data_IF_056159900225
#
_entry.id   IF_056159900225
#
_cell.length_a   1.000
_cell.length_b   1.000
_cell.length_c   1.000
_cell.angle_alpha   90.00
_cell.angle_beta   90.00
_cell.angle_gamma   90.00
#
_symmetry.space_group_name_H-M   'P 1'
#
loop_
_entity.id
_entity.type
_entity.pdbx_description
1 polymer ?
#
# COMPACT_ATOMS: atom_id res chain seq x y z
N UNK A 1 14.96 57.40 -7.72
CA UNK A 1 16.11 56.48 -7.22
C UNK A 1 16.52 55.10 -8.07
N UNK A 2 18.00 55.47 -8.41
CA UNK A 2 17.96 53.56 -9.50
C UNK A 2 17.98 52.69 -8.27
N UNK A 3 17.34 51.54 -8.65
CA UNK A 3 17.80 49.97 -7.76
C UNK A 3 19.61 50.18 -7.87
N UNK A 4 19.54 50.04 -6.07
CA UNK A 4 21.65 49.60 -6.34
C UNK A 4 21.40 48.17 -6.81
N UNK A 5 22.93 48.19 -7.57
CA UNK A 5 22.97 46.71 -7.85
C UNK A 5 22.64 45.26 -6.87
N UNK A 6 23.08 45.59 -5.54
CA UNK A 6 22.52 45.15 -4.32
C UNK A 6 20.97 44.46 -4.35
N UNK A 7 20.28 45.71 -4.35
CA UNK A 7 18.58 45.13 -4.41
C UNK A 7 18.43 44.53 -6.06
N UNK A 8 18.94 44.53 -7.26
CA UNK A 8 18.70 43.76 -7.89
C UNK A 8 18.88 42.24 -7.18
N UNK A 9 20.13 41.99 -7.33
CA UNK A 9 20.51 40.46 -7.14
C UNK A 9 20.27 39.72 -5.63
N UNK A 10 19.77 40.71 -4.24
CA UNK A 10 18.86 40.28 -3.82
C UNK A 10 17.29 39.52 -4.11
N UNK A 11 16.78 40.23 -5.29
CA UNK A 11 15.82 39.61 -5.34
C UNK A 11 16.00 38.67 -6.27
N UNK A 12 16.81 38.79 -7.50
CA UNK A 12 16.79 37.73 -7.87
C UNK A 12 17.55 36.17 -7.34
N UNK A 13 18.28 36.63 -6.02
CA UNK A 13 18.94 34.92 -5.01
C UNK A 13 17.87 34.74 -4.23
N UNK A 14 16.45 35.51 -3.90
CA UNK A 14 15.11 35.07 -2.98
C UNK A 14 14.41 34.38 -4.37
N UNK A 15 14.01 34.72 -5.63
CA UNK A 15 13.40 33.88 -6.48
C UNK A 15 13.84 32.65 -6.48
N UNK A 16 15.45 32.30 -6.65
CA UNK A 16 16.29 31.16 -7.26
C UNK A 16 15.54 30.61 -5.97
N UNK A 17 15.68 30.91 -4.96
CA UNK A 17 15.82 30.51 -3.31
C UNK A 17 13.99 29.79 -3.42
N UNK A 18 13.48 30.65 -3.45
CA UNK A 18 12.14 30.05 -3.66
C UNK A 18 11.63 29.25 -4.99
N UNK A 19 12.39 29.58 -6.11
CA UNK A 19 12.12 28.45 -7.09
C UNK A 19 12.28 26.98 -7.02
N UNK A 20 13.53 27.23 -5.94
CA UNK A 20 14.55 25.92 -5.64
C UNK A 20 13.43 24.88 -4.47
N UNK A 21 13.27 26.17 -3.37
CA UNK A 21 12.33 25.40 -2.17
C UNK A 21 11.08 24.78 -2.76
N UNK A 22 10.25 25.68 -3.52
CA UNK A 22 8.94 25.33 -3.70
C UNK A 22 8.81 24.48 -4.60
N UNK A 23 10.21 24.77 -5.56
CA UNK A 23 9.90 23.18 -6.99
C UNK A 23 10.02 21.66 -5.92
N UNK A 24 11.24 21.99 -5.24
CA UNK A 24 11.25 20.71 -4.27
C UNK A 24 10.30 20.02 -3.69
N UNK A 25 9.48 21.10 -3.11
CA UNK A 25 8.28 20.68 -2.14
C UNK A 25 7.34 20.00 -2.63
N UNK A 26 6.92 20.66 -4.01
CA UNK A 26 6.06 20.15 -5.01
C UNK A 26 6.44 19.16 -5.52
N UNK A 27 7.76 18.67 -5.80
CA UNK A 27 7.99 17.26 -6.52
C UNK A 27 7.97 15.74 -5.25
N UNK A 28 8.18 16.56 -4.08
CA UNK A 28 7.82 15.49 -3.15
C UNK A 28 6.53 15.58 -2.34
N UNK A 29 5.48 16.40 -2.78
CA UNK A 29 4.18 16.18 -2.22
C UNK A 29 3.16 15.64 -3.73
N UNK A 30 3.71 15.87 -4.83
CA UNK A 30 3.47 14.71 -6.14
C UNK A 30 3.90 13.20 -5.16
N UNK A 31 5.45 13.07 -5.06
CA UNK A 31 5.87 11.49 -5.09
C UNK A 31 5.05 10.98 -4.09
N UNK A 32 4.93 11.68 -2.55
CA UNK A 32 3.86 11.51 -1.64
C UNK A 32 2.11 10.81 -1.88
N UNK A 33 1.72 11.67 -2.79
CA UNK A 33 0.44 11.34 -3.67
C UNK A 33 0.66 9.75 -4.34
N UNK A 34 1.66 9.81 -5.12
CA UNK A 34 1.37 8.44 -5.67
C UNK A 34 1.90 7.60 -4.94
N UNK A 35 3.05 7.92 -3.82
CA UNK A 35 2.75 6.44 -2.53
C UNK A 35 1.73 6.70 -2.35
N UNK A 36 0.88 7.03 -1.89
CA UNK A 36 -0.42 6.97 -1.18
C UNK A 36 -1.52 6.24 -1.91
N UNK A 37 -1.56 6.33 -3.57
CA UNK A 37 -2.40 6.08 -4.49
C UNK A 37 -2.07 4.64 -4.12
N UNK A 38 -0.12 4.14 -4.40
CA UNK A 38 -0.10 2.83 -4.26
C UNK A 38 -0.39 2.02 -3.32
N UNK A 39 -0.36 2.76 -1.76
CA UNK A 39 -0.72 2.05 -0.97
C UNK A 39 -2.21 1.52 -0.53
N UNK A 40 -3.13 2.61 -1.23
CA UNK A 40 -4.51 2.14 -1.47
C UNK A 40 -4.51 1.24 -2.31
N UNK A 41 -3.82 1.29 -3.28
CA UNK A 41 -4.22 -0.02 -4.47
C UNK A 41 -3.91 -0.70 -4.25
N UNK A 42 -2.69 -1.07 -3.09
CA UNK A 42 -1.94 -2.25 -2.60
C UNK A 42 -3.17 -2.93 -1.46
N UNK A 43 -3.98 -1.98 -0.47
CA UNK A 43 -4.92 -2.74 0.53
C UNK A 43 -6.16 -3.03 -0.35
N UNK A 44 -6.65 -3.01 -1.66
CA UNK A 44 -7.74 -3.43 -2.19
C UNK A 44 -6.98 -4.65 -3.06
N UNK A 45 -6.09 -5.04 -3.30
CA UNK A 45 -5.48 -6.52 -3.74
C UNK A 45 -5.36 -7.00 -2.38
N UNK A 46 -5.04 -6.91 -1.01
CA UNK A 46 -5.19 -7.48 -0.17
C UNK A 46 -6.92 -7.86 0.33
N UNK A 47 -7.50 -7.16 0.03
CA UNK A 47 -8.80 -7.08 1.05
C UNK A 47 -10.05 -7.63 -0.54
N UNK A 48 -9.35 -7.82 -1.51
CA UNK A 48 -10.88 -8.04 -2.35
C UNK A 48 -9.72 -9.51 -3.21
N UNK A 49 -8.36 -9.11 -3.82
CA UNK A 49 -8.16 -10.66 -4.55
C UNK A 49 -7.22 -11.71 -3.79
N UNK A 50 -6.58 -11.40 -2.41
CA UNK A 50 -5.74 -12.47 -1.92
C UNK A 50 -7.01 -12.62 -0.90
N UNK A 51 -8.04 -11.80 -0.13
CA UNK A 51 -8.87 -12.66 0.97
C UNK A 51 -10.02 -13.37 0.20
N UNK A 52 -10.42 -12.92 -1.56
CA UNK A 52 -11.22 -13.72 -2.11
C UNK A 52 -11.02 -14.99 -2.18
N UNK A 53 -9.34 -15.21 -2.98
CA UNK A 53 -9.38 -16.97 -3.36
C UNK A 53 -8.97 -17.51 -1.89
N UNK A 54 -8.73 -17.15 -1.00
CA UNK A 54 -8.59 -17.52 0.36
C UNK A 54 -10.43 -17.94 0.88
N UNK A 55 -10.78 -16.90 0.86
CA UNK A 55 -12.50 -17.33 1.25
C UNK A 55 -13.16 -18.20 0.33
N UNK A 56 -12.86 -18.51 -1.00
CA UNK A 56 -12.95 -19.53 -2.01
C UNK A 56 -12.64 -20.74 -1.20
N UNK A 57 -11.02 -20.93 -1.07
CA UNK A 57 -10.33 -21.92 -0.89
C UNK A 57 -11.47 -22.41 0.65
N UNK A 58 -11.41 -21.95 1.32
CA UNK A 58 -11.90 -22.08 2.50
C UNK A 58 -13.36 -22.52 2.71
N UNK A 59 -14.55 -22.26 1.79
CA UNK A 59 -15.80 -22.32 1.97
C UNK A 59 -15.69 -23.54 0.71
N UNK A 60 -14.50 -23.99 -0.21
CA UNK A 60 -14.80 -25.26 -0.90
C UNK A 60 -14.21 -26.48 -0.15
N UNK A 61 -12.91 -26.10 0.85
CA UNK A 61 -12.66 -27.24 1.77
C UNK A 61 -13.73 -27.15 2.44
N UNK A 62 -14.29 -26.39 3.38
CA UNK A 62 -15.74 -26.62 4.54
C UNK A 62 -15.06 -26.75 5.77
N UNK A 63 -14.54 -27.80 6.08
CA UNK A 63 -13.75 -28.35 7.26
C UNK A 63 -12.53 -27.87 7.85
N UNK A 64 -13.27 -27.31 8.88
CA UNK A 64 -11.66 -26.84 9.38
C UNK A 64 -10.54 -27.50 9.79
N UNK A 65 -10.59 -28.89 10.02
CA UNK A 65 -9.26 -29.66 9.54
C UNK A 65 -8.76 -29.53 8.13
N UNK A 66 -9.22 -29.56 7.45
CA UNK A 66 -8.91 -29.56 5.91
C UNK A 66 -8.21 -27.69 5.65
N UNK A 67 -8.80 -26.70 6.41
CA UNK A 67 -8.60 -25.61 6.09
C UNK A 67 -7.38 -25.23 6.76
N UNK A 68 -6.90 -26.11 7.87
CA UNK A 68 -5.81 -25.94 8.86
C UNK A 68 -4.93 -26.73 7.83
N UNK A 69 -4.61 -27.98 7.46
CA UNK A 69 -3.82 -28.83 6.69
C UNK A 69 -3.65 -27.52 5.56
N UNK A 70 -4.68 -27.31 4.87
CA UNK A 70 -4.14 -26.31 3.74
C UNK A 70 -3.18 -25.08 3.96
N UNK A 71 -3.78 -24.37 5.30
CA UNK A 71 -2.92 -23.63 5.59
C UNK A 71 -1.09 -24.02 5.53
N UNK A 72 -1.28 -25.37 6.36
CA UNK A 72 0.14 -25.58 6.78
C UNK A 72 0.83 -26.44 5.79
N UNK A 73 0.33 -26.86 4.92
CA UNK A 73 0.90 -27.36 3.03
C UNK A 73 1.38 -25.96 2.51
N UNK A 74 0.56 -24.40 2.23
CA UNK A 74 0.95 -23.34 1.96
C UNK A 74 2.30 -22.83 2.76
N UNK A 75 2.61 -23.60 4.06
CA UNK A 75 3.68 -22.59 4.90
C UNK A 75 3.49 -21.44 5.62
N UNK A 76 2.04 -21.27 5.95
CA UNK A 76 1.23 -20.02 6.41
C UNK A 76 0.63 -20.80 7.79
N UNK A 77 1.37 -20.07 9.00
CA UNK A 77 0.82 -20.78 9.88
C UNK A 77 -0.48 -19.78 11.10
N UNK A 78 -1.32 -18.96 10.27
CA UNK A 78 -2.18 -18.53 10.98
C UNK A 78 -3.48 -18.50 9.50
N UNK A 79 -4.20 -18.73 9.71
CA UNK A 79 -5.80 -18.81 9.39
C UNK A 79 -5.66 -17.42 8.43
N UNK A 80 -5.15 -16.86 7.80
CA UNK A 80 -5.53 -15.64 7.59
C UNK A 80 -6.78 -15.42 6.56
N UNK A 81 -7.61 -14.13 7.25
CA UNK A 81 -8.36 -13.86 6.68
C UNK A 81 -9.88 -14.80 6.86
N UNK A 82 -9.89 -15.80 8.07
CA UNK A 82 -10.45 -16.86 8.37
C UNK A 82 -11.71 -16.45 9.35
N UNK A 83 -12.85 -16.51 9.41
CA UNK A 83 -14.07 -17.15 10.02
C UNK A 83 -14.82 -17.95 10.05
N UNK A 84 -15.34 -18.66 10.85
CA UNK A 84 -15.90 -19.88 10.69
C UNK A 84 -17.63 -19.53 10.19
N UNK A 85 -18.02 -18.66 10.28
CA UNK A 85 -19.47 -17.81 9.35
C UNK A 85 -19.12 -17.63 8.17
N UNK A 86 -18.03 -17.80 7.28
CA UNK A 86 -17.46 -17.53 5.55
C UNK A 86 -17.64 -18.99 4.82
N UNK A 87 -17.76 -20.06 5.91
CA UNK A 87 -17.96 -21.64 5.20
C UNK A 87 -19.56 -21.35 5.21
N UNK A 88 -20.21 -20.74 5.72
CA UNK A 88 -21.79 -20.96 5.79
C UNK A 88 -22.48 -19.61 5.43
N UNK A 89 -22.30 -18.80 5.06
CA UNK A 89 -22.62 -17.35 4.43
C UNK A 89 -23.07 -18.00 3.34
N UNK A 90 -24.59 -17.99 2.62
CA UNK A 90 -24.58 -17.90 1.45
C UNK A 90 -24.56 -16.35 0.56
N UNK A 91 -24.54 -15.54 1.07
CA UNK A 91 -24.19 -14.03 1.25
C UNK A 91 -22.93 -14.30 0.23
N UNK A 92 -21.64 -14.57 1.32
CA UNK A 92 -20.52 -14.43 1.13
C UNK A 92 -20.06 -15.76 -0.26
N UNK A 93 -20.48 -16.88 -0.12
CA UNK A 93 -20.16 -17.08 -1.06
C UNK A 93 -21.10 -17.18 -2.57
N UNK A 94 -21.98 -16.36 -2.82
CA UNK A 94 -22.75 -16.10 -4.08
C UNK A 94 -21.47 -14.86 -4.50
N UNK A 95 -20.99 -13.93 -3.34
CA UNK A 95 -20.11 -12.42 -3.74
C UNK A 95 -18.82 -12.90 -4.27
N UNK A 96 -18.25 -13.84 -3.46
CA UNK A 96 -17.03 -14.62 -3.52
C UNK A 96 -16.92 -15.08 -5.32
N UNK A 97 -17.71 -16.22 -5.48
CA UNK A 97 -18.10 -16.85 -6.38
C UNK A 97 -18.68 -15.93 -8.19
N UNK A 98 -18.86 -15.44 -7.66
CA UNK A 98 -19.52 -14.65 -9.30
C UNK A 98 -18.70 -14.10 -10.25
N UNK A 99 -18.90 -14.74 -11.10
CA UNK A 99 -18.08 -14.85 -12.22
C UNK A 99 -16.91 -15.36 -12.76
N UNK A 100 -16.78 -16.42 -11.34
CA UNK A 100 -15.75 -17.81 -11.61
C UNK A 100 -16.15 -18.63 -12.83
N UNK A 101 -15.47 -18.66 -13.75
CA UNK A 101 -15.30 -20.02 -14.65
C UNK A 101 -15.55 -20.99 -13.92
N UNK A 102 -16.24 -22.13 -13.96
CA UNK A 102 -15.96 -23.81 -13.70
C UNK A 102 -15.55 -24.68 -15.06
N UNK A 103 -14.91 -25.42 -14.81
CA UNK A 103 -13.71 -25.68 -15.80
C UNK A 103 -13.96 -27.54 -15.13
N UNK A 104 -14.33 -28.21 -16.47
CA UNK A 104 -13.93 -29.88 -15.93
C UNK A 104 -15.11 -30.62 -16.77
N UNK A 105 -14.96 -31.55 -16.88
CA UNK A 105 -16.41 -32.72 -17.36
C UNK A 105 -17.32 -33.11 -16.44
N UNK A 106 -16.76 -33.77 -15.50
CA UNK A 106 -17.36 -34.15 -14.06
C UNK A 106 -17.36 -33.19 -13.39
N UNK A 107 -18.35 -33.53 -12.04
CA UNK A 107 -18.34 -32.59 -10.49
C UNK A 107 -17.12 -33.01 -9.95
N UNK A 108 -16.70 -34.01 -10.01
CA UNK A 108 -15.71 -33.93 -9.14
C UNK A 108 -14.48 -33.33 -9.73
N UNK A 109 -14.27 -33.47 -10.95
CA UNK A 109 -13.20 -32.54 -11.72
C UNK A 109 -13.59 -31.07 -11.50
N UNK A 110 -15.16 -30.62 -11.47
CA UNK A 110 -14.81 -29.13 -11.55
C UNK A 110 -14.35 -28.36 -10.19
N UNK A 111 -14.95 -29.66 -8.90
CA UNK A 111 -15.07 -29.26 -7.88
C UNK A 111 -12.98 -28.96 -7.80
N UNK A 112 -12.45 -30.09 -8.33
CA UNK A 112 -10.88 -29.43 -7.78
C UNK A 112 -10.56 -28.50 -8.83
N UNK A 113 -10.78 -28.32 -10.14
CA UNK A 113 -10.45 -27.37 -11.00
C UNK A 113 -10.61 -26.20 -10.25
N UNK A 114 -11.59 -25.79 -9.68
CA UNK A 114 -11.77 -24.57 -9.03
C UNK A 114 -10.69 -24.56 -7.73
N UNK A 115 -10.53 -25.11 -6.62
CA UNK A 115 -9.99 -24.82 -6.04
C UNK A 115 -8.18 -24.99 -6.44
N UNK A 116 -8.00 -25.59 -7.76
CA UNK A 116 -6.63 -25.50 -7.72
C UNK A 116 -6.77 -24.20 -8.80
N UNK A 117 -7.41 -23.78 -9.48
CA UNK A 117 -7.17 -22.35 -10.54
C UNK A 117 -7.57 -21.32 -9.12
N UNK A 118 -8.75 -21.43 -8.14
CA UNK A 118 -8.21 -20.34 -7.04
C UNK A 118 -7.11 -20.30 -6.41
N UNK A 119 -6.05 -21.42 -6.06
CA UNK A 119 -5.15 -21.47 -5.39
C UNK A 119 -3.95 -20.87 -6.86
N UNK A 120 -3.50 -21.37 -7.57
CA UNK A 120 -2.68 -20.46 -8.33
C UNK A 120 -3.36 -18.78 -8.64
N UNK A 121 -4.55 -18.49 -9.11
CA UNK A 121 -4.67 -17.00 -8.76
C UNK A 121 -4.23 -16.24 -7.32
N UNK A 122 -4.68 -17.33 -6.21
CA UNK A 122 -3.97 -16.65 -4.54
C UNK A 122 -2.51 -16.51 -4.94
N UNK A 123 -1.78 -17.49 -5.45
CA UNK A 123 -0.11 -17.97 -5.61
C UNK A 123 0.21 -16.15 -6.47
N UNK A 124 -0.45 -16.09 -7.21
CA UNK A 124 0.12 -14.93 -8.65
C UNK A 124 -0.23 -13.49 -7.59
N UNK A 125 -1.48 -13.33 -6.71
CA UNK A 125 -2.11 -12.01 -6.10
C UNK A 125 -0.78 -11.72 -4.97
N UNK A 126 -0.75 -12.83 -4.42
CA UNK A 126 0.56 -13.08 -2.99
C UNK A 126 2.00 -12.76 -3.86
N UNK A 127 2.38 -13.05 -5.01
CA UNK A 127 3.87 -12.35 -5.38
C UNK A 127 3.32 -10.93 -6.04
N UNK A 128 2.68 -10.85 -6.93
CA UNK A 128 2.33 -9.24 -6.98
C UNK A 128 2.32 -8.42 -6.24
N UNK A 129 1.49 -8.82 -4.71
CA UNK A 129 1.14 -8.01 -3.50
C UNK A 129 2.52 -7.65 -3.06
N UNK A 130 3.81 -8.77 -2.85
CA UNK A 130 4.81 -8.50 -2.04
C UNK A 130 5.65 -7.95 -3.05
N UNK A 131 5.66 -7.72 -4.61
CA UNK A 131 6.70 -7.55 -5.29
C UNK A 131 6.13 -5.25 -5.28
N UNK A 132 4.97 -5.51 -5.07
CA UNK A 132 4.69 -3.76 -4.67
C UNK A 132 4.89 -3.14 -3.50
N UNK A 133 4.57 -4.14 -2.77
CA UNK A 133 4.98 -3.65 -1.07
C UNK A 133 6.29 -3.31 -1.23
N UNK A 134 7.27 -4.11 -1.73
CA UNK A 134 8.61 -3.71 -1.69
C UNK A 134 9.12 -2.45 -2.71
N UNK A 135 7.98 -2.29 -3.67
CA UNK A 135 8.24 -1.17 -4.04
C UNK A 135 7.91 0.43 -3.28
N UNK A 136 6.63 0.16 -2.77
CA UNK A 136 6.15 0.97 -1.65
C UNK A 136 6.95 1.49 -0.61
N UNK A 137 7.83 0.63 -0.10
CA UNK A 137 8.72 0.72 0.97
C UNK A 137 9.73 1.63 0.80
N UNK A 138 10.82 1.00 -0.47
CA UNK A 138 11.88 1.75 -1.13
C UNK A 138 11.48 3.19 -1.79
N UNK A 139 9.90 3.34 -2.09
CA UNK A 139 9.67 4.74 -3.10
C UNK A 139 9.61 5.75 -1.39
N UNK A 140 9.09 4.74 -0.09
CA UNK A 140 8.80 5.65 0.74
C UNK A 140 10.26 6.52 1.55
N UNK A 141 11.29 5.34 1.16
CA UNK A 141 12.80 5.36 1.90
C UNK A 141 13.10 6.69 0.72
N UNK A 142 13.46 6.68 -0.21
CA UNK A 142 13.74 7.49 -1.21
C UNK A 142 13.10 8.66 -1.13
N UNK A 143 11.94 8.78 -0.83
CA UNK A 143 11.47 10.12 -0.13
C UNK A 143 11.85 10.70 0.93
N UNK A 144 12.18 9.87 1.63
CA UNK A 144 12.73 10.63 3.15
C UNK A 144 14.21 11.05 2.83
N UNK A 145 14.77 9.71 2.19
CA UNK A 145 16.49 9.87 2.13
C UNK A 145 16.47 11.61 1.18
N UNK A 146 15.92 11.95 0.04
CA UNK A 146 15.85 13.19 -1.17
C UNK A 146 15.48 14.35 0.12
N UNK A 147 14.53 14.15 0.84
CA UNK A 147 14.18 15.61 1.75
C UNK A 147 15.38 15.93 2.98
N UNK A 148 16.00 14.33 3.53
CA UNK A 148 17.24 15.16 4.45
C UNK A 148 18.46 15.46 3.23
N UNK A 149 18.62 14.67 2.04
CA UNK A 149 19.41 15.59 0.90
C UNK A 149 19.75 16.65 0.78
N UNK A 150 17.93 17.28 1.13
CA UNK A 150 17.63 18.68 0.60
C UNK A 150 17.98 19.50 1.74
N UNK A 151 17.48 19.32 2.76
CA UNK A 151 17.84 19.85 3.92
C UNK A 151 19.40 19.97 4.40
N UNK A 152 19.86 18.98 4.16
CA UNK A 152 21.49 19.20 3.69
C UNK A 152 22.06 19.87 3.09
N UNK A 153 21.70 19.80 1.78
CA UNK A 153 22.40 21.19 0.41
C UNK A 153 21.66 22.41 0.40
N UNK A 154 20.64 22.42 1.88
CA UNK A 154 20.31 23.70 1.41
C UNK A 154 19.95 23.95 2.91
N UNK A 155 20.72 24.77 3.76
CA UNK A 155 20.75 25.45 4.86
C UNK A 155 18.98 25.60 4.90
N UNK A 156 18.04 25.46 5.29
CA UNK A 156 16.92 26.24 5.39
C UNK A 156 17.09 27.15 6.63
N UNK A 157 17.97 27.02 7.57
CA UNK A 157 18.36 27.97 8.96
C UNK A 157 18.51 29.02 8.18
N UNK A 158 19.95 28.84 7.79
CA UNK A 158 20.87 30.02 6.90
C UNK A 158 20.04 30.74 5.96
N UNK A 159 19.40 30.18 5.10
CA UNK A 159 18.87 30.97 3.59
C UNK A 159 17.38 31.61 4.72
N UNK A 160 16.82 31.25 5.42
CA UNK A 160 15.68 31.89 6.27
C UNK A 160 16.08 33.35 7.09
N UNK A 161 17.37 32.68 7.70
CA UNK A 161 18.25 34.12 8.17
C UNK A 161 18.71 34.78 7.21
N UNK A 162 19.24 34.84 6.28
CA UNK A 162 19.84 35.44 5.09
C UNK A 162 18.41 36.33 4.70
N UNK A 163 17.46 35.54 4.40
CA UNK A 163 16.34 36.32 3.64
C UNK A 163 15.46 37.47 4.49
N UNK A 164 15.98 37.54 5.90
CA UNK A 164 15.56 38.03 6.83
C UNK A 164 16.78 39.24 7.19
N UNK A 165 17.65 38.79 7.00
CA UNK A 165 18.78 39.96 7.18
C UNK A 165 18.27 41.07 5.93
N UNK A 166 18.12 40.23 4.77
CA UNK A 166 17.93 41.50 3.92
C UNK A 166 16.57 41.96 4.11
N UNK A 167 15.94 41.85 4.70
CA UNK A 167 14.46 42.48 5.01
C UNK A 167 14.68 43.67 6.17
N UNK A 168 15.48 43.08 7.05
CA UNK A 168 15.82 44.09 7.57
C UNK A 168 16.53 45.41 8.00
N UNK A 169 17.19 45.44 6.63
CA UNK A 169 17.96 46.87 6.19
C UNK A 169 17.11 47.76 5.17
N UNK A 170 15.71 47.16 4.89
CA UNK A 170 15.23 48.65 4.05
C UNK A 170 13.92 48.53 4.41
N UNK A 171 13.27 48.62 5.67
CA UNK A 171 11.96 49.36 5.75
C UNK A 171 11.86 50.02 7.48
N UNK A 172 12.35 50.68 7.11
CA UNK A 172 12.05 51.92 8.24
C UNK A 172 10.69 52.85 7.52
N UNK A 173 9.40 51.87 8.07
CA UNK A 173 8.27 52.61 7.80
C UNK A 173 7.20 52.03 8.78
N UNK A 174 7.24 53.20 9.82
CA UNK A 174 5.76 53.57 10.34
C UNK A 174 4.84 52.40 10.82
N UNK A 175 4.57 51.52 11.78
CA UNK A 175 3.93 51.14 12.37
C UNK A 175 4.42 49.99 13.02
N UNK A 176 4.82 50.00 14.88
CA UNK A 176 5.60 49.16 15.67
C UNK A 176 4.68 47.93 15.64
N UNK A 177 4.25 47.03 14.99
CA UNK A 177 4.54 45.82 14.79
C UNK A 177 5.62 44.42 15.21
N UNK A 178 6.17 44.05 16.67
CA UNK A 178 6.70 43.72 16.52
C UNK A 178 6.67 42.17 16.15
N UNK A 179 6.87 41.31 15.29
CA UNK A 179 6.58 39.77 15.14
C UNK A 179 6.17 39.49 15.88
N UNK A 180 5.32 38.70 16.78
CA UNK A 180 5.39 37.99 18.21
C UNK A 180 5.78 36.74 17.93
N UNK A 181 7.08 36.13 18.49
CA UNK A 181 8.26 35.60 18.52
C UNK A 181 7.41 34.14 18.58
N UNK A 182 6.31 33.94 18.99
CA UNK A 182 5.29 33.01 18.70
C UNK A 182 5.09 32.73 17.52
N UNK A 183 5.05 33.99 16.10
CA UNK A 183 4.72 33.48 14.66
C UNK A 183 5.77 33.24 14.03
N UNK A 184 7.02 33.30 14.53
CA UNK A 184 8.55 32.99 13.62
C UNK A 184 8.32 31.34 13.59
N UNK A 185 7.86 30.75 15.13
CA UNK A 185 8.61 29.39 15.11
C UNK A 185 7.25 28.69 13.94
N UNK A 186 6.25 29.74 13.92
CA UNK A 186 4.90 28.68 13.23
C UNK A 186 5.30 29.04 11.32
N UNK A 187 6.15 30.17 11.81
CA UNK A 187 6.28 30.55 9.76
C UNK A 187 7.30 29.42 9.08
N UNK A 188 8.30 29.34 10.07
CA UNK A 188 9.30 27.94 9.90
C UNK A 188 8.59 26.63 10.15
N UNK A 189 8.02 26.08 11.07
CA UNK A 189 7.16 25.22 10.99
C UNK A 189 5.91 24.81 9.66
N UNK A 190 5.71 25.72 9.06
CA UNK A 190 4.82 25.63 7.65
C UNK A 190 5.50 25.27 6.38
N UNK A 191 6.78 25.84 6.39
CA UNK A 191 8.15 25.39 5.53
C UNK A 191 8.64 24.64 5.97
N UNK A 192 8.06 23.57 6.40
CA UNK A 192 9.28 22.09 6.38
C UNK A 192 8.72 21.49 5.41
N UNK A 193 9.22 20.82 5.12
CA UNK A 193 8.56 19.34 4.03
C UNK A 193 8.24 18.78 5.17
N UNK A 194 7.17 18.09 4.91
CA UNK A 194 6.72 16.87 5.38
C UNK A 194 7.33 15.41 4.97
N UNK A 195 7.61 14.76 6.17
CA UNK A 195 7.93 13.50 5.66
C UNK A 195 6.61 12.81 5.12
N UNK A 196 6.73 11.57 4.08
CA UNK A 196 5.34 10.94 3.71
C UNK A 196 5.24 9.92 5.28
N UNK A 197 3.83 10.00 5.16
CA UNK A 197 3.36 8.87 6.39
C UNK A 197 3.90 7.59 6.92
N UNK A 198 3.93 7.36 7.91
CA UNK A 198 4.32 5.97 7.89
C UNK A 198 3.18 4.63 7.06
N UNK A 199 4.06 3.54 6.61
CA UNK A 199 3.04 2.60 5.61
C UNK A 199 1.96 2.22 6.77
N UNK A 200 0.72 1.82 6.09
CA UNK A 200 -0.05 1.55 6.99
C UNK A 200 -0.11 0.31 7.43
N UNK A 201 -0.27 0.41 8.42
CA UNK A 201 -0.21 -0.53 9.47
C UNK A 201 -1.50 -2.19 8.72
N UNK A 202 -2.23 -1.90 7.91
CA UNK A 202 -3.42 -2.91 7.32
C UNK A 202 -2.52 -3.66 6.72
N UNK A 203 -1.28 -2.66 5.86
CA UNK A 203 -0.47 -3.39 4.88
C UNK A 203 0.35 -4.36 5.95
N UNK A 204 -0.42 -6.02 5.88
CA UNK A 204 0.41 -6.56 6.48
C UNK A 204 1.66 -7.45 5.80
N UNK A 205 2.62 -7.63 6.05
CA UNK A 205 3.90 -8.69 5.25
C UNK A 205 3.59 -9.92 5.15
N UNK A 206 3.14 -10.34 4.19
CA UNK A 206 2.63 -12.00 3.59
C UNK A 206 3.93 -12.71 3.30
N UNK A 207 4.58 -14.04 4.00
CA UNK A 207 5.29 -14.74 3.15
C UNK A 207 4.69 -15.54 1.89
N UNK A 208 5.66 -15.64 1.16
CA UNK A 208 5.57 -16.00 -0.27
C UNK A 208 4.36 -17.51 -0.38
N UNK A 209 3.96 -17.89 -1.19
CA UNK A 209 3.19 -19.13 -1.24
C UNK A 209 3.92 -20.29 -1.91
N UNK A 210 3.86 -21.54 -1.54
CA UNK A 210 4.39 -22.38 -2.29
C UNK A 210 3.79 -23.04 -3.44
N UNK A 211 4.31 -22.62 -4.55
CA UNK A 211 4.21 -22.86 -6.29
C UNK A 211 2.80 -23.97 -6.33
N UNK A 212 1.88 -23.88 -6.93
CA UNK A 212 1.30 -25.03 -7.19
C UNK A 212 1.69 -26.58 -7.42
N UNK A 213 2.88 -26.37 -8.52
CA UNK A 213 3.48 -27.66 -8.72
C UNK A 213 4.00 -28.58 -8.20
N UNK A 214 4.19 -27.91 -6.45
CA UNK A 214 5.18 -28.37 -5.71
C UNK A 214 4.90 -29.26 -4.50
N UNK A 215 3.28 -28.75 -4.04
CA UNK A 215 2.06 -28.68 -3.32
C UNK A 215 0.88 -29.79 -3.63
N UNK A 216 0.63 -29.78 -5.09
CA UNK A 216 -0.50 -30.38 -6.14
C UNK A 216 -0.64 -31.58 -5.83
N UNK A 217 -0.08 -32.58 -5.35
CA UNK A 217 -0.55 -33.90 -5.12
C UNK A 217 -0.94 -33.88 -3.72
N UNK A 218 -0.37 -32.95 -2.49
CA UNK A 218 -1.07 -32.95 -1.23
C UNK A 218 -2.33 -32.05 -1.02
N UNK A 219 -2.27 -30.92 -1.85
CA UNK A 219 -3.61 -29.95 -2.39
C UNK A 219 -4.76 -31.02 -2.86
N UNK A 220 -4.56 -31.91 -3.91
CA UNK A 220 -5.35 -32.75 -4.53
C UNK A 220 -6.11 -33.75 -3.12
N UNK A 221 -5.13 -34.34 -2.33
CA UNK A 221 -5.84 -34.87 -1.39
C UNK A 221 -6.42 -34.30 -0.34
N UNK A 222 -6.57 -33.42 -0.03
CA UNK A 222 -6.91 -32.58 0.43
C UNK A 222 -8.60 -32.40 -0.41
N UNK A 223 -8.63 -31.82 -1.44
CA UNK A 223 -9.65 -31.94 -2.24
C UNK A 223 -10.56 -32.83 -2.40
N UNK A 224 -9.57 -33.92 -2.44
CA UNK A 224 -10.61 -35.17 -2.93
C UNK A 224 -11.38 -35.22 -1.29
N UNK A 225 -11.05 -35.07 -0.58
CA UNK A 225 -11.71 -35.38 1.02
C UNK A 225 -12.49 -34.29 1.35
N UNK A 226 -12.52 -33.14 0.93
CA UNK A 226 -13.47 -32.60 0.92
C UNK A 226 -14.63 -32.65 -0.06
N UNK A 227 -14.02 -32.88 -1.16
CA UNK A 227 -15.59 -33.30 -2.31
C UNK A 227 -16.16 -34.51 -1.77
N UNK A 228 -15.68 -35.75 -1.03
CA UNK A 228 -16.00 -36.59 -0.47
C UNK A 228 -16.86 -36.00 0.75
N UNK A 229 -16.63 -35.38 1.50
CA UNK A 229 -17.08 -34.86 2.66
C UNK A 229 -18.47 -34.32 2.44
N UNK A 230 -18.65 -33.04 1.33
CA UNK A 230 -19.63 -32.24 1.18
C UNK A 230 -20.59 -33.04 -0.49
N UNK A 231 -20.06 -34.27 -0.67
CA UNK A 231 -20.92 -34.82 -1.51
C UNK A 231 -21.16 -34.26 -2.62
N UNK A 232 -20.62 -32.92 -3.36
CA UNK A 232 -20.56 -32.07 -3.79
C UNK A 232 -21.43 -31.20 -4.00
N UNK A 233 -22.14 -30.58 -2.20
CA UNK A 233 -23.44 -29.66 -2.75
C UNK A 233 -22.94 -28.55 -3.05
N UNK A 234 -21.49 -27.98 -2.04
CA UNK A 234 -21.42 -26.67 -2.44
C UNK A 234 -21.15 -26.69 -4.20
N UNK A 235 -20.58 -27.44 -5.05
CA UNK A 235 -20.78 -27.17 -6.37
C UNK A 235 -22.03 -27.04 -6.57
N UNK A 236 -22.97 -28.15 -6.59
CA UNK A 236 -24.58 -27.51 -7.32
C UNK A 236 -24.85 -25.95 -6.75
N UNK A 237 -24.18 -25.13 -5.07
CA UNK A 237 -24.93 -24.35 -4.69
C UNK A 237 -23.95 -22.98 -5.53
N UNK A 238 -22.82 -23.27 -5.89
CA UNK A 238 -22.01 -22.48 -6.32
C UNK A 238 -23.06 -22.29 -8.32
N UNK A 239 -23.19 -23.83 -8.86
CA UNK A 239 -23.66 -23.37 -9.97
C UNK A 239 -24.62 -22.89 -10.26
N UNK A 240 -25.43 -23.19 -9.40
CA UNK A 240 -27.08 -22.49 -9.59
C UNK A 240 -27.02 -20.90 -9.41
#
# INVERSE_FOLDING_TARGET
MKPNVEDVLAVELKREIAERYFGFRKMIEEDTLDLMEKIKYQLSILEKRISYELIRIYILLYDETLIQKFMDLTGWEEKLFYDPYITESPTIRKKVFRGIKIRGLTRAGRFKNLVFDAYERLVAHVEHYRENLEEIETSRETINEEIELFYRKNDIGNIMGFMRAMEGEGSEDSMGVKPAAGSVDAFEHKMRIAKPPPIDPELITIPPLVPLPNISRELKKLVDKAYKLNRGKILAEIAS
#
